data_IF_629510551878
#
_entry.id   IF_629510551878
#
_cell.length_a   1.000
_cell.length_b   1.000
_cell.length_c   1.000
_cell.angle_alpha   90.00
_cell.angle_beta   90.00
_cell.angle_gamma   90.00
#
_symmetry.space_group_name_H-M   'P 1'
#
loop_
_entity.id
_entity.type
_entity.pdbx_description
1 polymer ?
#
# COMPACT_ATOMS: atom_id res chain seq x y z
N UNK A 1 -11.33 -10.47 -11.11
CA UNK A 1 -9.89 -9.58 -10.32
C UNK A 1 -9.97 -10.45 -8.76
N UNK A 2 -8.64 -10.70 -8.26
CA UNK A 2 -8.84 -10.53 -7.14
C UNK A 2 -8.56 -9.55 -5.96
N UNK A 3 -9.91 -9.61 -5.64
CA UNK A 3 -10.52 -7.98 -4.36
C UNK A 3 -9.30 -8.39 -3.01
N UNK A 4 -8.37 -7.57 -2.58
CA UNK A 4 -7.43 -7.40 -1.78
C UNK A 4 -8.06 -6.43 -0.92
N UNK A 5 -7.70 -6.59 0.82
CA UNK A 5 -8.07 -5.79 2.01
C UNK A 5 -6.70 -5.09 2.24
N UNK A 6 -6.60 -4.24 3.01
CA UNK A 6 -5.22 -3.57 3.29
C UNK A 6 -5.48 -2.67 4.74
N UNK A 7 -4.18 -3.14 5.38
CA UNK A 7 -4.02 -2.73 6.80
C UNK A 7 -2.83 -1.92 6.76
N UNK A 8 -2.14 -1.38 7.20
CA UNK A 8 -1.01 -0.62 7.63
C UNK A 8 -0.46 -0.85 9.11
N UNK A 9 1.02 -1.23 8.85
CA UNK A 9 1.64 -1.36 10.13
C UNK A 9 2.82 -0.25 9.95
N UNK A 10 2.38 0.28 11.22
CA UNK A 10 3.17 2.02 11.67
C UNK A 10 4.57 1.27 12.53
N UNK A 11 5.48 1.82 12.27
CA UNK A 11 6.43 1.97 13.04
C UNK A 11 6.02 4.11 13.78
N UNK A 12 6.70 3.91 15.01
CA UNK A 12 6.45 5.04 15.67
C UNK A 12 4.72 5.28 16.20
N UNK A 13 3.94 4.64 16.01
CA UNK A 13 2.55 5.22 16.61
C UNK A 13 1.51 5.13 15.14
N UNK A 14 0.22 5.18 15.10
CA UNK A 14 -0.45 4.47 13.97
C UNK A 14 -0.61 6.14 13.53
N UNK A 15 -0.69 6.39 11.97
CA UNK A 15 -0.77 8.17 11.71
C UNK A 15 0.53 8.72 12.12
N UNK A 16 1.80 8.32 11.73
CA UNK A 16 2.82 8.99 12.22
C UNK A 16 3.21 9.30 10.59
N UNK A 17 3.97 10.60 10.17
CA UNK A 17 4.79 10.78 9.18
C UNK A 17 5.68 11.60 9.92
N UNK A 18 7.05 11.66 8.29
CA UNK A 18 8.02 12.11 8.38
C UNK A 18 8.19 13.46 8.70
N UNK A 19 9.55 14.38 8.74
CA UNK A 19 9.42 15.72 8.72
C UNK A 19 8.97 16.28 7.08
N UNK A 20 8.81 15.66 5.99
CA UNK A 20 8.40 16.04 4.68
C UNK A 20 6.77 15.45 5.02
N UNK A 21 6.39 15.49 5.63
CA UNK A 21 4.73 14.57 5.68
C UNK A 21 4.20 14.06 4.82
N UNK A 22 5.33 12.79 4.68
CA UNK A 22 5.29 11.48 3.92
C UNK A 22 4.73 10.14 5.52
N UNK A 23 4.26 9.70 5.42
CA UNK A 23 3.43 8.49 6.17
C UNK A 23 4.49 7.45 6.15
N UNK A 24 4.68 7.56 7.62
CA UNK A 24 5.88 6.01 7.69
C UNK A 24 5.18 5.01 8.22
N UNK A 25 4.93 3.91 7.12
CA UNK A 25 4.47 2.61 7.36
C UNK A 25 4.46 1.69 5.97
N UNK A 26 3.99 0.79 6.07
CA UNK A 26 4.63 -0.79 5.59
C UNK A 26 2.54 -0.87 5.25
N UNK A 27 2.25 -0.58 3.76
CA UNK A 27 0.76 -1.45 3.94
C UNK A 27 0.88 -2.71 3.48
N UNK A 28 0.02 -3.57 4.10
CA UNK A 28 0.31 -4.96 4.10
C UNK A 28 -1.51 -5.66 2.89
N UNK A 29 -1.40 -6.21 2.21
CA UNK A 29 -2.13 -6.50 1.77
C UNK A 29 -2.79 -8.22 2.16
N UNK A 30 -4.12 -8.27 2.00
CA UNK A 30 -4.94 -9.35 2.55
C UNK A 30 -6.05 -9.60 1.23
N UNK A 31 -6.01 -10.82 1.58
CA UNK A 31 -7.25 -11.89 0.51
C UNK A 31 -8.54 -11.77 0.72
N UNK A 32 -8.96 -11.37 2.28
CA UNK A 32 -9.62 -11.60 2.90
C UNK A 32 -9.85 -10.35 4.32
N UNK A 33 -11.53 -9.01 4.44
CA UNK A 33 -11.67 -8.97 5.74
C UNK A 33 -11.32 -9.03 6.47
N UNK A 34 -11.71 -10.72 6.64
CA UNK A 34 -11.81 -11.09 8.22
C UNK A 34 -10.27 -11.15 8.58
N UNK A 35 -9.18 -11.73 7.36
CA UNK A 35 -8.11 -11.55 7.83
C UNK A 35 -7.26 -10.52 8.18
N UNK A 36 -7.70 -9.43 6.98
CA UNK A 36 -7.39 -7.78 7.61
C UNK A 36 -7.84 -7.12 8.70
N UNK A 37 -8.86 -7.79 9.65
CA UNK A 37 -9.73 -7.28 10.84
C UNK A 37 -8.76 -8.00 11.75
N UNK A 38 -8.56 -9.39 11.50
CA UNK A 38 -7.49 -10.37 12.54
C UNK A 38 -6.97 -9.55 13.12
N UNK A 39 -5.56 -9.67 11.40
CA UNK A 39 -4.33 -8.54 12.10
C UNK A 39 -4.02 -7.74 12.49
N UNK A 40 -5.06 -5.97 12.67
CA UNK A 40 -5.36 -4.84 13.00
C UNK A 40 -5.79 -5.65 14.83
N UNK A 41 -6.94 -5.71 15.09
CA UNK A 41 -7.32 -6.69 16.13
C UNK A 41 -5.97 -7.52 17.37
N UNK A 42 -5.01 -7.79 16.39
CA UNK A 42 -4.17 -8.69 17.20
C UNK A 42 -2.85 -7.54 17.17
N UNK A 43 -3.17 -6.34 17.03
CA UNK A 43 -2.52 -4.71 17.78
C UNK A 43 -1.61 -5.15 18.99
N UNK A 44 -0.90 -5.28 19.56
CA UNK A 44 -0.43 -5.32 20.75
C UNK A 44 0.84 -4.18 21.19
N UNK A 45 0.80 -3.59 22.22
CA UNK A 45 2.08 -2.17 22.30
C UNK A 45 2.92 -3.39 22.76
N UNK A 46 3.75 -3.00 21.61
CA UNK A 46 5.27 -3.26 21.51
C UNK A 46 6.82 -2.15 21.78
N UNK A 47 5.98 -1.16 22.37
CA UNK A 47 6.78 0.14 22.55
C UNK A 47 7.25 1.52 21.59
N UNK A 48 6.54 0.67 20.26
CA UNK A 48 6.28 1.55 19.44
C UNK A 48 5.67 1.41 17.87
N UNK A 49 5.58 -0.33 17.84
CA UNK A 49 4.67 -0.67 16.21
C UNK A 49 3.16 -0.59 16.50
N UNK A 50 2.26 -0.65 15.32
CA UNK A 50 1.15 -0.97 15.28
C UNK A 50 0.32 -1.11 14.27
N UNK A 51 -0.38 -1.69 14.27
CA UNK A 51 -0.99 -1.88 13.06
C UNK A 51 -2.87 -1.46 12.96
N UNK A 52 -3.26 -0.78 12.00
CA UNK A 52 -4.18 -0.37 11.92
C UNK A 52 -4.91 -0.52 10.59
N UNK A 53 -5.99 0.02 10.30
CA UNK A 53 -6.74 -0.03 8.77
C UNK A 53 -7.55 1.52 8.82
N UNK A 54 -6.27 2.01 7.95
CA UNK A 54 -6.18 3.71 7.68
C UNK A 54 -7.64 3.48 7.12
N UNK A 55 -8.19 4.69 6.28
CA UNK A 55 -8.88 5.40 5.39
C UNK A 55 -8.61 5.03 3.96
N UNK A 56 -9.21 4.97 3.15
CA UNK A 56 -8.70 4.81 1.66
C UNK A 56 -7.63 5.29 0.89
N UNK A 57 -7.83 7.38 1.57
CA UNK A 57 -7.47 7.81 0.49
C UNK A 57 -5.86 8.18 0.82
N UNK A 58 -5.63 7.70 2.42
CA UNK A 58 -4.46 7.97 2.88
C UNK A 58 -3.36 6.52 2.34
N UNK A 59 -4.24 4.99 2.27
CA UNK A 59 -3.44 3.97 2.30
C UNK A 59 -3.54 4.14 0.78
N UNK A 60 -4.03 4.60 -0.29
CA UNK A 60 -3.81 4.72 -1.72
C UNK A 60 -2.49 5.80 -1.41
N UNK A 61 -2.27 6.74 -1.07
CA UNK A 61 -1.10 7.51 -1.07
C UNK A 61 0.11 6.92 -0.69
N UNK A 62 0.02 5.86 0.36
CA UNK A 62 1.11 4.96 0.90
C UNK A 62 1.77 4.16 -0.27
N UNK A 63 0.63 3.28 -0.90
CA UNK A 63 0.97 3.01 -2.02
C UNK A 63 1.44 3.60 -2.95
N UNK A 64 1.05 4.71 -3.78
CA UNK A 64 1.77 5.16 -4.96
C UNK A 64 3.25 5.60 -4.58
N UNK A 65 3.47 5.97 -3.41
CA UNK A 65 4.67 6.26 -2.91
C UNK A 65 5.64 5.19 -2.97
N UNK A 66 4.94 3.69 -1.99
CA UNK A 66 5.74 2.74 -1.91
C UNK A 66 5.99 2.14 -3.67
N UNK A 67 4.88 2.10 -4.59
CA UNK A 67 5.17 1.85 -6.18
C UNK A 67 6.43 2.68 -6.56
N UNK A 68 6.22 4.03 -6.28
CA UNK A 68 7.50 4.52 -6.66
C UNK A 68 8.85 4.66 -6.31
N UNK A 69 8.91 4.33 -5.01
CA UNK A 69 10.06 3.76 -4.35
C UNK A 69 11.01 1.96 -4.85
N UNK A 70 9.92 1.07 -5.17
CA UNK A 70 10.57 -0.14 -5.49
C UNK A 70 10.81 0.15 -6.66
N UNK A 71 10.35 0.78 -7.85
CA UNK A 71 10.68 1.49 -9.32
C UNK A 71 11.97 1.84 -8.99
N UNK A 72 12.50 2.85 -8.12
CA UNK A 72 13.73 3.45 -8.02
C UNK A 72 14.57 2.36 -7.82
N UNK A 73 13.82 1.64 -6.72
CA UNK A 73 15.06 0.50 -6.12
C UNK A 73 15.95 -0.74 -6.99
N UNK A 74 14.87 -1.18 -7.71
CA UNK A 74 15.03 -1.96 -9.19
C UNK A 74 15.00 -1.64 -10.08
N UNK A 75 15.35 -0.63 -10.71
CA UNK A 75 16.38 0.28 -11.73
C UNK A 75 17.57 0.67 -10.82
N UNK A 76 17.86 0.55 -10.00
CA UNK A 76 19.02 1.39 -9.25
C UNK A 76 20.12 0.10 -8.97
N UNK A 77 19.56 -0.96 -8.73
CA UNK A 77 20.50 -2.18 -8.88
C UNK A 77 21.31 -2.08 -7.11
N UNK A 78 21.21 -1.98 -5.78
CA UNK A 78 21.59 -1.66 -4.92
C UNK A 78 22.43 -3.12 -4.57
N UNK A 79 23.42 -2.63 -4.95
CA UNK A 79 25.00 -3.94 -4.34
C UNK A 79 24.75 -4.76 -3.18
N UNK A 80 25.00 -5.91 -2.96
CA UNK A 80 24.94 -6.51 -1.47
C UNK A 80 23.63 -6.67 -1.00
N UNK A 81 22.19 -6.34 -1.87
CA UNK A 81 21.28 -6.27 -1.63
C UNK A 81 20.26 -7.32 -2.61
N UNK A 82 20.61 -8.43 -1.68
CA UNK A 82 19.72 -9.58 -2.88
C UNK A 82 17.93 -9.17 -2.36
N UNK A 83 17.22 -7.89 -2.56
CA UNK A 83 16.07 -7.99 -3.05
C UNK A 83 15.48 -8.95 -3.95
N UNK A 84 15.14 -10.47 -3.33
CA UNK A 84 15.08 -11.31 -4.17
C UNK A 84 13.44 -10.52 -4.52
N UNK A 85 13.23 -10.08 -5.77
CA UNK A 85 12.37 -9.57 -6.35
C UNK A 85 10.89 -9.67 -6.19
N UNK A 86 10.86 -11.18 -5.98
CA UNK A 86 9.74 -11.47 -5.99
C UNK A 86 8.55 -11.04 -4.66
N UNK A 87 9.41 -10.98 -3.47
CA UNK A 87 8.54 -9.85 -1.94
C UNK A 87 8.22 -8.59 -2.82
N UNK A 88 8.81 -7.69 -2.96
CA UNK A 88 8.43 -6.59 -3.99
C UNK A 88 7.81 -6.59 -4.79
N UNK A 89 7.89 -7.57 -6.31
CA UNK A 89 7.15 -7.96 -6.82
C UNK A 89 5.54 -8.39 -6.40
N UNK A 90 5.28 -9.12 -5.64
CA UNK A 90 3.92 -9.33 -4.94
C UNK A 90 3.28 -8.46 -4.37
N UNK A 91 3.69 -7.25 -3.59
CA UNK A 91 3.59 -6.49 -3.00
C UNK A 91 2.97 -5.08 -4.02
N UNK A 92 3.71 -5.34 -5.08
CA UNK A 92 3.77 -3.64 -6.44
C UNK A 92 2.35 -4.37 -6.95
N UNK A 93 2.52 -6.03 -7.31
CA UNK A 93 0.82 -6.56 -8.22
C UNK A 93 0.12 -6.43 -7.07
N UNK A 94 -0.02 -6.63 -5.86
CA UNK A 94 -1.19 -7.01 -4.74
C UNK A 94 -1.54 -5.34 -5.03
N UNK A 95 -0.45 -3.65 -4.70
CA UNK A 95 -1.25 -2.42 -5.24
C UNK A 95 -1.40 -2.29 -6.45
N UNK A 96 -1.38 -2.58 -7.50
CA UNK A 96 -1.73 -2.60 -8.57
C UNK A 96 -2.62 -3.01 -8.98
N UNK A 97 -3.25 -4.87 -8.44
CA UNK A 97 -4.53 -4.89 -8.81
C UNK A 97 -5.78 -3.49 -7.88
N UNK A 98 -5.36 -3.32 -7.29
CA UNK A 98 -6.10 -1.76 -6.44
C UNK A 98 -6.42 -1.17 -7.36
N UNK A 99 -5.25 -0.33 -8.15
CA UNK A 99 -5.49 0.59 -8.79
C UNK A 99 -6.01 0.46 -10.30
N UNK A 100 -5.85 -1.46 -10.51
CA UNK A 100 -6.47 -1.63 -11.48
C UNK A 100 -7.82 -1.59 -11.50
N UNK A 101 -8.86 -1.98 -10.27
CA UNK A 101 -10.04 -2.25 -9.67
C UNK A 101 -10.59 -0.61 -9.70
N UNK A 102 -9.71 0.39 -9.22
CA UNK A 102 -10.01 1.57 -8.97
C UNK A 102 -10.68 2.29 -10.47
N UNK A 103 -9.51 1.98 -11.36
CA UNK A 103 -9.89 2.66 -12.68
C UNK A 103 -10.76 1.97 -13.44
N UNK A 104 -10.81 0.59 -12.96
CA UNK A 104 -12.03 -0.09 -13.85
C UNK A 104 -13.60 0.31 -12.79
N UNK A 105 -13.72 0.56 -12.17
CA UNK A 105 -14.48 1.46 -11.30
C UNK A 105 -15.04 2.88 -11.80
N UNK A 106 -13.93 3.15 -12.20
CA UNK A 106 -14.35 4.62 -12.28
C UNK A 106 -14.49 4.56 -14.02
N UNK A 107 -14.05 3.79 -14.57
CA UNK A 107 -14.24 3.51 -16.08
C UNK A 107 -16.12 2.91 -16.15
N UNK A 108 -16.57 2.10 -15.20
CA UNK A 108 -17.84 1.00 -15.59
C UNK A 108 -18.99 2.38 -14.56
N UNK A 109 -18.26 3.50 -13.62
CA UNK A 109 -18.95 4.27 -13.55
C UNK A 109 -19.30 5.99 -14.21
N UNK A 110 -18.34 6.37 -14.84
CA UNK A 110 -18.09 7.60 -15.54
C UNK A 110 -17.96 7.04 -16.96
N UNK A 111 -17.67 6.10 -17.50
CA UNK A 111 -16.89 5.72 -19.10
C UNK A 111 -15.72 6.37 -19.27
N UNK A 112 -14.76 6.35 -20.59
CA UNK A 112 -13.73 6.43 -20.72
C UNK A 112 -13.49 7.90 -20.76
N UNK A 113 -13.27 8.66 -19.39
CA UNK A 113 -12.89 10.04 -19.44
C UNK A 113 -11.72 10.03 -19.09
N UNK A 114 -11.07 10.13 -20.96
CA UNK A 114 -9.49 10.58 -20.74
C UNK A 114 -8.98 11.25 -20.19
N UNK A 115 -8.52 11.87 -18.73
CA UNK A 115 -7.85 12.48 -17.90
C UNK A 115 -7.08 13.74 -18.50
N UNK A 116 -7.26 13.84 -19.92
CA UNK A 116 -6.24 14.55 -20.18
C UNK A 116 -6.65 16.00 -20.70
N UNK A 117 -7.84 16.63 -20.02
CA UNK A 117 -8.30 17.70 -19.54
C UNK A 117 -8.39 18.45 -18.35
N UNK A 118 -7.58 18.98 -17.69
CA UNK A 118 -7.89 19.72 -16.74
C UNK A 118 -6.25 20.24 -16.05
#
# INVERSE_FOLDING_TARGET
MSRHYYAVYWPYGVNTFNFDHEPIGTVVPFDTTKARDAYVAADRFDGNFHRSAPDYRLTRKMMLEALREFRSLDSKGYEGWRVDGVFYESLGDAYKVMFDADAQLRYDLFGDVDSREA
#
